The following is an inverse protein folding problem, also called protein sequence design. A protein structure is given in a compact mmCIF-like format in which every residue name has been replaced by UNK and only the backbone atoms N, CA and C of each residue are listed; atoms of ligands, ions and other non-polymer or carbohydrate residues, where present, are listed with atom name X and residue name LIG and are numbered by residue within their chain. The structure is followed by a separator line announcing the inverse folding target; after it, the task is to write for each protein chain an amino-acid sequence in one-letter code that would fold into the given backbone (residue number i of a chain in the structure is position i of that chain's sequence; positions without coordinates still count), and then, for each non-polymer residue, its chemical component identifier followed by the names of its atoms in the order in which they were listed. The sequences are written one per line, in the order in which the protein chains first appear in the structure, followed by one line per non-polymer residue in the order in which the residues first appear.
data_IF_353506189591
#
_entry.id   IF_353506189591
#
_cell.length_a   1.000
_cell.length_b   1.000
_cell.length_c   1.000
_cell.angle_alpha   90.00
_cell.angle_beta   90.00
_cell.angle_gamma   90.00
#
_symmetry.space_group_name_H-M   'P 1'
#
loop_
_entity.id
_entity.type
_entity.pdbx_description
1 polymer ?
#
# COMPACT_ATOMS: atom_id res chain seq x y z
N UNK A 1 19.15 29.77 -1.58
CA UNK A 1 20.08 28.97 -1.02
C UNK A 1 19.01 27.36 -1.39
N UNK A 2 19.36 27.16 -1.95
CA UNK A 2 18.57 26.38 -2.72
C UNK A 2 19.62 24.82 -2.65
N UNK A 3 19.35 23.60 -1.65
CA UNK A 3 20.55 22.33 -1.82
C UNK A 3 19.69 21.16 -1.31
N UNK A 4 18.42 20.75 -1.11
CA UNK A 4 18.53 19.45 -0.95
C UNK A 4 17.89 18.78 -1.93
N UNK A 5 18.41 18.47 -2.84
CA UNK A 5 18.29 17.25 -4.45
C UNK A 5 18.75 16.27 -3.68
N UNK A 6 18.39 14.48 -4.34
CA UNK A 6 18.92 13.40 -4.03
C UNK A 6 19.40 12.58 -3.27
N UNK A 7 18.56 11.98 -2.43
CA UNK A 7 19.18 10.47 -2.17
C UNK A 7 17.73 9.60 -2.93
N UNK A 8 18.32 9.70 -4.36
CA UNK A 8 19.23 8.55 -4.33
C UNK A 8 18.16 6.55 -4.70
N UNK A 9 18.22 6.08 -5.54
CA UNK A 9 17.87 4.69 -6.07
C UNK A 9 16.03 4.48 -5.39
N UNK A 10 15.69 4.20 -6.47
CA UNK A 10 15.30 3.44 -8.02
C UNK A 10 16.09 1.94 -7.81
N UNK A 11 16.86 1.41 -6.53
CA UNK A 11 16.26 -0.07 -7.07
C UNK A 11 15.06 -0.98 -6.69
N UNK A 12 14.66 -1.19 -7.39
CA UNK A 12 13.19 -1.59 -7.93
C UNK A 12 13.00 -2.65 -6.72
N UNK A 13 11.69 -2.73 -6.25
CA UNK A 13 11.25 -3.52 -5.56
C UNK A 13 10.85 -5.08 -6.34
N UNK A 14 12.02 -5.41 -6.48
CA UNK A 14 12.02 -6.95 -7.45
C UNK A 14 12.42 -8.42 -6.78
N UNK A 15 10.99 -8.13 -5.49
CA UNK A 15 11.00 -9.66 -5.39
C UNK A 15 9.14 -10.00 -5.51
N UNK A 16 9.02 -11.65 -5.45
CA UNK A 16 7.73 -11.71 -5.39
C UNK A 16 7.08 -10.81 -4.61
N UNK A 17 6.10 -10.48 -4.59
CA UNK A 17 4.68 -9.45 -4.01
C UNK A 17 4.63 -10.01 -3.02
N UNK A 18 5.66 -10.66 -1.95
CA UNK A 18 4.33 -10.90 -0.70
C UNK A 18 3.95 -10.33 0.27
N UNK A 19 2.92 -10.44 0.45
CA UNK A 19 2.42 -9.29 1.68
C UNK A 19 2.30 -10.13 2.89
N UNK A 20 3.41 -10.93 3.45
CA UNK A 20 2.71 -11.73 4.70
C UNK A 20 3.90 -11.04 5.85
N UNK A 21 3.80 -10.94 6.89
CA UNK A 21 4.02 -9.67 7.97
C UNK A 21 5.47 -10.01 7.83
N UNK A 22 6.08 -11.22 7.68
CA UNK A 22 7.40 -11.50 7.87
C UNK A 22 8.64 -10.65 7.00
N UNK A 23 7.74 -10.44 5.80
CA UNK A 23 8.54 -9.60 4.43
C UNK A 23 8.41 -7.58 4.63
N UNK A 24 6.98 -7.66 5.64
CA UNK A 24 7.02 -6.07 5.81
C UNK A 24 8.20 -5.56 7.26
N UNK A 25 7.96 -7.13 7.75
CA UNK A 25 9.45 -6.92 8.75
C UNK A 25 10.89 -6.22 8.49
N UNK A 26 11.07 -7.19 7.25
CA UNK A 26 12.48 -7.18 6.34
C UNK A 26 13.04 -5.97 6.28
N UNK A 27 11.85 -5.15 5.81
CA UNK A 27 11.63 -3.53 4.76
C UNK A 27 11.58 -2.56 5.82
N UNK A 28 11.26 -2.89 7.45
CA UNK A 28 10.99 -1.63 8.46
C UNK A 28 12.37 -0.82 8.72
N UNK A 29 11.74 0.62 8.32
CA UNK A 29 12.58 1.43 8.72
C UNK A 29 11.67 2.79 9.04
N UNK A 30 12.46 3.80 9.65
CA UNK A 30 11.92 5.02 10.07
C UNK A 30 11.50 5.87 8.53
N UNK A 31 11.38 5.43 7.69
CA UNK A 31 10.87 5.85 6.26
C UNK A 31 9.32 5.88 6.63
N UNK A 32 9.23 4.93 7.02
CA UNK A 32 7.57 4.06 6.97
C UNK A 32 6.74 5.35 8.23
N UNK A 33 7.15 6.00 8.85
CA UNK A 33 6.53 7.05 9.59
C UNK A 33 5.95 8.24 8.43
N UNK A 34 6.11 8.55 7.68
CA UNK A 34 5.65 9.50 6.14
C UNK A 34 4.60 8.50 5.47
N UNK A 35 3.28 9.13 5.17
CA UNK A 35 2.50 8.54 4.58
C UNK A 35 2.80 8.42 3.44
N UNK A 36 3.08 9.33 2.52
CA UNK A 36 3.56 9.53 1.18
C UNK A 36 4.38 8.05 0.87
N UNK A 37 5.09 7.50 1.84
CA UNK A 37 5.79 6.42 1.60
C UNK A 37 5.40 5.19 2.33
N UNK A 38 4.47 5.11 3.01
CA UNK A 38 3.45 3.93 3.17
C UNK A 38 2.75 4.06 1.70
N UNK A 39 2.38 4.88 1.15
CA UNK A 39 1.17 4.43 0.24
C UNK A 39 2.02 4.50 -1.35
N UNK A 40 2.95 4.50 -1.17
CA UNK A 40 3.98 4.90 -2.59
C UNK A 40 3.86 3.05 -2.55
N UNK A 41 4.76 2.37 -1.54
CA UNK A 41 5.38 1.22 -0.74
C UNK A 41 3.98 0.44 -0.84
N UNK A 42 2.71 0.64 -0.83
CA UNK A 42 1.05 -0.46 -1.06
C UNK A 42 1.06 -0.22 -2.73
N UNK A 43 1.44 0.85 -3.19
CA UNK A 43 1.04 1.03 -4.55
C UNK A 43 1.82 0.30 -5.61
N UNK A 44 2.92 0.27 -5.00
CA UNK A 44 4.02 -0.39 -5.52
C UNK A 44 4.12 -2.19 -5.82
N UNK A 45 3.95 -2.53 -4.83
CA UNK A 45 2.95 -4.04 -4.39
C UNK A 45 1.77 -4.28 -5.17
N UNK A 46 1.07 -3.16 -5.23
CA UNK A 46 -0.52 -3.84 -6.15
C UNK A 46 -0.02 -4.03 -7.74
N UNK A 47 0.98 -2.69 -7.79
CA UNK A 47 0.77 -2.72 -9.61
C UNK A 47 2.18 -2.42 -9.74
N UNK A 48 3.02 -3.58 -9.97
CA UNK A 48 4.89 -3.72 -9.88
C UNK A 48 5.11 -3.29 -11.03
N UNK A 49 4.11 -3.32 -12.30
CA UNK A 49 4.57 -2.83 -13.83
C UNK A 49 4.32 -1.34 -13.71
N UNK A 50 3.62 -1.06 -12.88
CA UNK A 50 3.50 0.62 -12.93
C UNK A 50 1.99 0.99 -12.34
N UNK A 51 1.34 1.87 -12.36
CA UNK A 51 -0.10 2.44 -12.35
C UNK A 51 -0.86 2.39 -13.74
N UNK A 52 -1.71 0.97 -13.41
CA UNK A 52 -2.71 0.38 -13.89
C UNK A 52 -4.06 1.03 -13.75
N UNK A 53 -5.24 1.10 -14.70
CA UNK A 53 -6.35 0.80 -14.17
C UNK A 53 -7.11 -0.65 -14.02
N UNK A 54 -7.07 -0.70 -12.95
CA UNK A 54 -8.15 -2.00 -11.97
C UNK A 54 -9.05 -2.37 -12.42
N UNK A 55 -9.62 -1.88 -13.82
CA UNK A 55 -11.03 -2.30 -14.57
C UNK A 55 -10.68 -2.86 -15.68
N UNK A 56 -9.94 -2.41 -16.61
CA UNK A 56 -9.33 -2.51 -17.80
C UNK A 56 -7.66 -2.81 -17.95
N UNK A 57 -7.01 -2.97 -16.92
CA UNK A 57 -5.33 -2.89 -17.14
C UNK A 57 -4.82 -2.03 -17.73
N UNK A 58 -5.70 -0.69 -18.59
CA UNK A 58 -4.68 0.22 -19.20
C UNK A 58 -4.23 1.17 -18.53
N UNK A 59 -2.73 1.77 -19.66
CA UNK A 59 -1.96 2.42 -17.94
C UNK A 59 -2.52 3.69 -17.56
N UNK A 60 -2.25 4.23 -16.44
CA UNK A 60 -2.51 5.94 -16.06
C UNK A 60 -1.82 6.68 -16.44
N UNK A 61 -1.75 7.28 -17.07
CA UNK A 61 -0.49 8.48 -17.82
C UNK A 61 -0.85 9.66 -17.68
N UNK A 62 -0.21 10.62 -17.39
CA UNK A 62 -0.37 11.95 -17.37
C UNK A 62 0.31 12.59 -15.83
N UNK A 63 0.42 13.42 -15.17
CA UNK A 63 0.94 14.23 -14.37
C UNK A 63 -0.22 14.27 -13.33
N UNK A 64 -0.89 14.80 -13.88
CA UNK A 64 -2.37 15.37 -12.86
C UNK A 64 -3.01 13.59 -12.36
N UNK A 65 -3.15 12.78 -13.60
CA UNK A 65 -3.93 11.55 -12.89
C UNK A 65 -2.76 10.78 -12.28
N UNK A 66 -1.51 10.75 -12.44
CA UNK A 66 -0.34 10.40 -11.56
C UNK A 66 -0.53 10.82 -9.96
N UNK A 67 -0.37 12.33 -10.00
CA UNK A 67 -0.83 12.89 -8.49
C UNK A 67 -1.96 12.36 -8.03
N UNK A 68 -3.50 12.32 -8.74
CA UNK A 68 -4.39 11.74 -8.40
C UNK A 68 -4.33 10.28 -7.42
N UNK A 69 -3.82 9.26 -8.56
CA UNK A 69 -3.54 7.92 -8.05
C UNK A 69 -2.74 7.98 -6.75
N UNK A 70 -1.25 8.45 -6.73
CA UNK A 70 -0.88 9.02 -5.47
C UNK A 70 -1.54 9.32 -4.39
N UNK A 71 -2.12 10.19 -4.29
CA UNK A 71 -3.19 10.69 -3.41
C UNK A 71 -4.60 9.35 -3.30
N UNK A 72 -4.36 8.59 -3.68
CA UNK A 72 -5.51 7.81 -3.51
C UNK A 72 -6.92 8.25 -3.48
N UNK A 73 -7.00 9.49 -4.87
CA UNK A 73 -7.84 9.89 -5.68
C UNK A 73 -8.91 9.51 -6.22
N UNK A 74 -10.38 10.00 -6.18
CA UNK A 74 -10.56 8.86 -7.96
C UNK A 74 -10.87 9.65 -8.73
N UNK A 75 -10.03 9.11 -9.75
CA UNK A 75 -10.14 9.57 -11.17
C UNK A 75 -10.57 8.84 -11.85
N UNK A 76 -11.22 9.29 -13.46
CA UNK A 76 -11.78 8.74 -14.02
C UNK A 76 -10.37 7.91 -15.36
N UNK A 77 -10.94 6.75 -15.75
CA UNK A 77 -9.78 6.37 -16.66
C UNK A 77 -10.13 7.01 -17.84
N UNK A 78 -9.14 7.23 -18.78
CA UNK A 78 -9.61 7.61 -20.17
C UNK A 78 -9.68 6.70 -21.16
N UNK A 79 -9.47 5.68 -20.97
CA UNK A 79 -9.66 4.36 -21.91
C UNK A 79 -10.97 3.74 -21.21
N UNK A 80 -11.51 3.63 -20.55
CA UNK A 80 -12.72 2.56 -19.86
C UNK A 80 -13.76 3.63 -19.48
N UNK A 81 -13.81 5.09 -19.66
CA UNK A 81 -14.52 6.19 -18.64
C UNK A 81 -15.15 5.88 -17.56
N UNK A 82 -14.98 4.91 -16.45
CA UNK A 82 -14.81 4.29 -15.29
C UNK A 82 -14.45 4.91 -13.81
N UNK A 83 -14.98 5.42 -13.27
CA UNK A 83 -14.29 6.08 -11.86
C UNK A 83 -13.68 5.24 -11.46
N UNK A 84 -12.75 5.46 -11.12
CA UNK A 84 -11.74 3.88 -9.99
C UNK A 84 -11.04 4.60 -9.46
N UNK A 85 -10.15 4.30 -8.58
CA UNK A 85 -9.48 4.75 -7.09
C UNK A 85 -7.86 3.51 -7.38
N UNK A 86 -6.79 3.74 -6.65
CA UNK A 86 -5.85 3.27 -6.52
C UNK A 86 -6.40 1.87 -5.81
N UNK A 87 -6.79 2.14 -4.93
CA UNK A 87 -6.69 1.31 -3.75
C UNK A 87 -8.40 0.16 -4.00
N UNK A 88 -9.06 0.47 -5.21
CA UNK A 88 -9.62 -0.51 -6.35
C UNK A 88 -9.47 -1.90 -6.11
N UNK A 89 -9.88 -2.92 -5.55
CA UNK A 89 -8.86 -4.17 -4.96
C UNK A 89 -8.07 -4.87 -4.44
N UNK A 90 -7.51 -3.93 -4.00
CA UNK A 90 -6.51 -3.77 -3.16
C UNK A 90 -7.14 -3.88 -1.30
N UNK A 91 -5.99 -4.14 -0.22
CA UNK A 91 -6.68 -4.46 0.96
C UNK A 91 -6.82 -2.58 1.63
N UNK A 92 -6.63 -1.19 1.13
CA UNK A 92 -6.38 0.00 1.01
C UNK A 92 -8.25 0.03 0.69
N UNK A 93 -8.66 -0.62 -0.12
CA UNK A 93 -10.06 -0.29 -0.75
C UNK A 93 -11.41 0.09 0.18
N UNK A 94 -11.25 -0.92 1.67
CA UNK A 94 -11.78 -0.57 2.89
C UNK A 94 -11.64 0.96 3.21
N UNK A 95 -12.72 2.05 3.32
CA UNK A 95 -12.55 3.33 3.36
C UNK A 95 -12.22 3.50 5.03
N UNK A 96 -10.87 4.62 4.76
CA UNK A 96 -9.95 5.12 6.03
C UNK A 96 -9.04 4.50 6.60
N UNK A 97 -8.50 3.23 5.96
CA UNK A 97 -7.27 2.58 6.78
C UNK A 97 -6.35 3.46 6.23
N UNK A 98 -5.59 4.21 7.10
CA UNK A 98 -4.52 5.08 7.21
C UNK A 98 -3.23 4.41 6.39
N UNK A 99 -2.19 4.51 5.44
CA UNK A 99 -1.32 3.18 4.81
C UNK A 99 -0.61 3.58 6.39
N UNK A 100 -0.33 4.04 7.12
CA UNK A 100 0.48 4.06 8.13
C UNK A 100 0.40 2.97 8.72
N UNK A 101 -0.93 2.82 9.21
CA UNK A 101 -1.51 2.05 10.30
C UNK A 101 -1.81 0.72 9.64
N UNK A 102 -2.13 0.31 8.66
CA UNK A 102 -1.85 -0.64 7.90
C UNK A 102 -0.85 -1.16 8.08
N UNK A 103 0.43 -0.04 7.70
CA UNK A 103 2.24 -0.79 7.81
C UNK A 103 2.61 -0.97 8.88
N UNK A 104 1.96 -0.32 10.17
CA UNK A 104 2.59 -0.59 11.20
C UNK A 104 2.39 -1.97 11.70
N UNK A 105 0.58 -2.23 11.64
CA UNK A 105 -0.18 -3.26 11.99
C UNK A 105 0.42 -4.51 11.61
N UNK A 106 0.82 -4.83 9.95
CA UNK A 106 1.40 -6.23 9.51
C UNK A 106 2.64 -5.80 10.15
N UNK A 107 4.02 -4.83 10.21
CA UNK A 107 5.15 -5.12 10.90
C UNK A 107 5.28 -5.67 12.07
N UNK A 108 4.14 -5.41 12.85
CA UNK A 108 3.97 -5.32 14.64
C UNK A 108 3.31 -7.31 14.16
N UNK A 109 2.59 -7.89 13.65
CA UNK A 109 2.24 -9.09 12.94
C UNK A 109 2.99 -10.19 12.95
N UNK A 110 4.24 -9.73 11.68
CA UNK A 110 5.30 -10.17 11.43
C UNK A 110 6.67 -10.36 12.80
N UNK A 111 6.76 -9.41 13.32
CA UNK A 111 7.10 -9.48 14.87
C UNK A 111 6.31 -10.19 16.34
N UNK A 112 5.00 -10.70 15.51
CA UNK A 112 4.55 -12.03 16.30
C UNK A 112 3.79 -11.00 17.80
N UNK A 113 3.89 -10.15 17.44
CA UNK A 113 2.68 -8.74 18.55
C UNK A 113 1.32 -9.29 18.66
N UNK A 114 0.88 -9.28 19.96
CA UNK A 114 -0.44 -9.25 20.47
C UNK A 114 -1.20 -8.96 19.59
N UNK A 115 -2.30 -8.47 18.93
CA UNK A 115 -3.19 -7.98 18.14
C UNK A 115 -3.98 -7.29 19.16
N UNK A 116 -3.99 -7.31 20.31
CA UNK A 116 -4.89 -6.34 20.90
C UNK A 116 -3.80 -5.10 21.90
N UNK A 117 -2.36 -5.09 21.63
CA UNK A 117 -1.29 -4.52 21.57
C UNK A 117 -1.16 -3.77 19.91
N UNK A 118 -1.06 -4.47 19.18
CA UNK A 118 -1.12 -3.77 18.01
C UNK A 118 -2.50 -2.61 17.86
N UNK A 119 -3.59 -3.21 18.27
CA UNK A 119 -5.06 -2.41 18.09
C UNK A 119 -4.78 -1.09 18.96
N UNK A 120 -4.35 -0.76 20.07
CA UNK A 120 -3.82 -0.17 20.82
C UNK A 120 -3.06 1.09 20.42
N UNK A 121 -1.90 0.85 19.47
CA UNK A 121 -0.65 1.42 19.04
C UNK A 121 -1.25 2.13 17.87
N UNK A 122 -1.97 1.61 16.56
CA UNK A 122 -2.54 1.71 15.58
C UNK A 122 -3.60 2.79 15.51
N UNK A 123 -4.52 2.53 16.95
CA UNK A 123 -6.01 3.05 17.51
C UNK A 123 -7.03 2.34 16.27
N UNK A 124 -7.07 1.22 16.63
CA UNK A 124 -8.31 0.69 15.72
C UNK A 124 -9.01 -0.58 16.60
N UNK A 125 -9.71 -1.61 16.09
CA UNK A 125 -10.27 -2.39 17.23
C UNK A 125 -9.10 -3.75 17.09
N UNK A 126 -9.01 -5.07 17.39
CA UNK A 126 -8.42 -5.98 17.45
C UNK A 126 -8.95 -7.15 16.62
N UNK A 127 -10.31 -6.76 16.42
CA UNK A 127 -10.83 -7.83 15.23
C UNK A 127 -10.74 -6.55 14.06
N UNK A 128 -10.36 -5.72 14.39
CA UNK A 128 -9.80 -5.06 12.62
C UNK A 128 -8.57 -5.68 12.64
N UNK A 129 -7.55 -5.50 13.04
CA UNK A 129 -6.38 -5.89 12.90
C UNK A 129 -6.19 -7.46 12.59
N UNK A 130 -7.21 -8.48 12.77
CA UNK A 130 -7.17 -9.81 12.87
C UNK A 130 -7.96 -10.08 11.27
N UNK A 131 -9.05 -9.05 10.85
CA UNK A 131 -9.63 -8.98 9.62
C UNK A 131 -8.28 -8.26 8.51
N UNK A 132 -7.35 -8.14 8.56
CA UNK A 132 -6.54 -7.04 7.81
C UNK A 132 -5.30 -8.54 7.45
N UNK A 133 -5.40 -9.30 8.84
CA UNK A 133 -3.84 -10.60 8.32
C UNK A 133 -4.99 -11.20 7.13
N UNK A 134 -5.53 -11.89 8.02
CA UNK A 134 -6.29 -12.77 6.66
C UNK A 134 -7.06 -12.70 6.28
N UNK A 135 -6.94 -10.99 5.33
CA UNK A 135 -7.41 -10.64 3.80
C UNK A 135 -5.66 -10.74 3.18
N UNK A 136 -4.89 -9.96 4.12
CA UNK A 136 -3.31 -10.47 3.76
C UNK A 136 -2.55 -11.80 2.97
N UNK A 137 -2.98 -12.51 3.95
CA UNK A 137 -2.82 -13.97 3.62
C UNK A 137 -3.55 -14.43 2.26
N UNK A 138 -5.20 -13.91 2.40
CA UNK A 138 -5.74 -14.39 1.07
C UNK A 138 -5.11 -13.63 -0.36
N UNK A 139 -4.80 -12.18 -0.01
CA UNK A 139 -4.29 -11.78 -1.31
C UNK A 139 -2.90 -12.31 -1.31
N UNK A 140 -2.15 -12.57 -0.42
CA UNK A 140 -0.73 -13.88 -0.27
C UNK A 140 -0.82 -15.00 -1.24
N UNK A 141 -2.26 -15.80 -1.10
CA UNK A 141 -2.24 -16.96 -1.64
C UNK A 141 -3.04 -16.45 -2.98
N UNK A 142 -3.63 -15.49 -3.59
CA UNK A 142 -4.03 -15.44 -4.83
C UNK A 142 -3.10 -14.42 -5.55
N UNK A 143 -1.69 -14.25 -5.63
CA UNK A 143 -0.71 -13.34 -5.99
C UNK A 143 0.47 -14.90 -5.76
N UNK A 144 0.51 -16.15 -5.72
CA UNK A 144 0.94 -17.24 -5.79
C UNK A 144 0.75 -17.69 -7.44
#
# INVERSE_FOLDING_TARGET
MAQFREVANSEGLQGPVSWLPDDVVAELSARFFDADTCTDWFLGRCYPDGPECPRCGAPITGERALARWRALQRLTCPHCGRKVKATTGTLLQEARIDPRQLFIALSMLGLGADPAAIARIVGVTPATVLTWRDKVRALAEVCQ
#
